data_IF_912741681303
#
_entry.id   IF_912741681303
#
_cell.length_a   1.000
_cell.length_b   1.000
_cell.length_c   1.000
_cell.angle_alpha   90.00
_cell.angle_beta   90.00
_cell.angle_gamma   90.00
#
_symmetry.space_group_name_H-M   'P 1'
#
loop_
_entity.id
_entity.type
_entity.pdbx_description
1 polymer ?
#
# COMPACT_ATOMS: atom_id res chain seq x y z
N UNK A 1 22.12 20.19 -11.80
CA UNK A 1 21.13 20.73 -10.69
C UNK A 1 20.53 19.49 -10.64
N UNK A 2 19.92 19.13 -9.57
CA UNK A 2 19.11 17.50 -9.44
C UNK A 2 17.66 18.49 -8.87
N UNK A 3 16.62 17.61 -8.91
CA UNK A 3 15.43 18.32 -9.05
C UNK A 3 15.22 18.99 -7.57
N UNK A 4 15.66 18.13 -6.71
CA UNK A 4 15.66 18.74 -5.31
C UNK A 4 16.85 19.98 -4.87
N UNK A 5 17.46 20.45 -5.53
CA UNK A 5 18.22 22.12 -5.92
C UNK A 5 17.76 22.78 -6.64
N UNK A 6 16.84 22.18 -7.45
CA UNK A 6 15.73 23.04 -8.51
C UNK A 6 14.88 23.83 -7.45
N UNK A 7 14.12 22.41 -6.77
CA UNK A 7 13.00 22.86 -6.16
C UNK A 7 13.43 23.99 -4.69
N UNK A 8 14.42 24.00 -4.26
CA UNK A 8 15.14 24.47 -2.88
C UNK A 8 15.43 26.09 -3.43
N UNK A 9 16.05 25.92 -4.78
CA UNK A 9 16.22 27.36 -5.76
C UNK A 9 15.41 28.18 -6.19
N UNK A 10 14.33 27.57 -5.98
CA UNK A 10 12.41 28.31 -6.28
C UNK A 10 12.24 28.57 -4.92
N UNK A 11 11.95 27.89 -3.73
CA UNK A 11 11.64 27.96 -2.94
C UNK A 11 11.78 29.57 -1.79
N UNK A 12 13.32 29.08 -1.91
CA UNK A 12 14.26 30.17 -1.96
C UNK A 12 13.69 31.81 -2.75
N UNK A 13 13.33 31.36 -4.07
CA UNK A 13 13.37 32.76 -4.28
C UNK A 13 14.44 33.80 -4.44
N UNK A 14 14.13 34.82 -4.30
CA UNK A 14 14.85 36.05 -4.16
C UNK A 14 15.49 36.31 -3.07
N UNK A 15 15.14 35.67 -2.18
CA UNK A 15 15.94 35.61 -0.64
C UNK A 15 17.59 35.32 -1.18
N UNK A 16 18.49 35.94 -0.24
CA UNK A 16 19.43 35.20 0.16
C UNK A 16 20.00 34.37 0.55
N UNK A 17 20.68 33.16 -0.02
CA UNK A 17 21.33 32.21 0.45
C UNK A 17 22.00 32.43 1.77
N UNK A 18 22.53 33.49 2.39
CA UNK A 18 23.34 33.51 3.54
C UNK A 18 21.63 34.22 4.55
N UNK A 19 20.97 34.45 4.02
CA UNK A 19 19.35 34.77 4.87
C UNK A 19 18.51 33.62 5.24
N UNK A 20 18.78 32.79 3.92
CA UNK A 20 17.60 31.88 4.06
C UNK A 20 18.40 30.84 4.77
N UNK A 21 19.62 30.07 4.78
CA UNK A 21 20.18 29.24 5.33
C UNK A 21 20.25 29.29 7.18
N UNK A 22 20.32 30.92 7.36
CA UNK A 22 19.97 31.01 8.90
C UNK A 22 18.71 30.64 9.26
N UNK A 23 17.66 30.75 8.52
CA UNK A 23 16.23 30.99 9.01
C UNK A 23 15.89 29.46 8.98
N UNK A 24 16.40 29.03 7.79
CA UNK A 24 16.44 27.08 7.85
C UNK A 24 17.39 26.34 8.97
N UNK A 25 18.50 26.92 9.32
CA UNK A 25 19.22 26.12 10.45
C UNK A 25 20.16 25.86 10.34
N UNK A 26 20.69 25.85 8.71
CA UNK A 26 22.02 24.93 8.13
C UNK A 26 23.31 26.11 7.59
N UNK A 27 24.25 25.52 7.37
CA UNK A 27 25.29 26.72 6.91
C UNK A 27 25.46 26.93 5.63
N UNK A 28 25.53 28.28 5.05
CA UNK A 28 24.86 29.20 3.76
C UNK A 28 25.95 28.39 2.76
N UNK A 29 27.11 27.55 3.08
CA UNK A 29 27.90 26.60 1.98
C UNK A 29 27.65 25.32 1.49
N UNK A 30 26.40 25.29 2.85
CA UNK A 30 25.86 23.64 2.65
C UNK A 30 24.57 23.76 1.81
N UNK A 31 23.86 25.40 1.91
CA UNK A 31 22.39 25.16 1.27
C UNK A 31 22.94 25.44 0.11
N UNK A 32 23.59 26.03 -0.55
CA UNK A 32 24.48 26.44 -1.80
C UNK A 32 24.80 25.25 -2.80
N UNK A 33 25.50 24.19 -1.89
CA UNK A 33 25.72 22.92 -2.57
C UNK A 33 24.80 22.11 -2.90
N UNK A 34 23.47 22.07 -1.91
CA UNK A 34 22.51 21.63 -2.02
C UNK A 34 21.21 21.79 -3.37
N UNK A 35 21.25 23.37 -3.01
CA UNK A 35 20.68 24.05 -4.71
C UNK A 35 21.49 23.47 -5.59
N UNK A 36 22.94 23.79 -5.91
CA UNK A 36 23.91 22.96 -7.36
C UNK A 36 23.46 21.44 -7.51
N UNK A 37 23.44 20.74 -6.25
CA UNK A 37 22.67 19.26 -6.52
C UNK A 37 23.82 18.62 -6.36
N UNK A 38 25.06 19.05 -6.26
CA UNK A 38 26.99 18.91 -6.49
C UNK A 38 27.90 19.36 -5.58
N UNK A 39 28.67 18.26 -4.46
CA UNK A 39 29.61 18.92 -3.38
C UNK A 39 30.97 19.24 -4.30
N UNK A 40 31.24 20.51 -4.22
CA UNK A 40 32.25 21.28 -5.53
C UNK A 40 33.40 20.59 -4.64
N UNK A 41 33.84 19.92 -3.81
CA UNK A 41 34.96 19.57 -3.25
C UNK A 41 35.46 17.84 -3.81
N UNK A 42 33.97 17.04 -4.24
CA UNK A 42 33.78 15.36 -4.69
C UNK A 42 33.71 15.72 -5.70
N UNK A 43 33.09 16.37 -6.48
CA UNK A 43 32.11 15.88 -7.42
C UNK A 43 31.04 15.35 -6.96
N UNK A 44 30.70 14.48 -6.57
CA UNK A 44 29.76 13.44 -6.47
C UNK A 44 28.16 14.61 -6.23
N UNK A 45 26.95 13.77 -5.62
CA UNK A 45 26.02 14.00 -5.88
C UNK A 45 25.69 14.56 -4.42
N UNK A 46 25.14 15.59 -4.26
CA UNK A 46 25.21 16.58 -2.45
C UNK A 46 23.62 15.88 -2.28
N UNK A 47 23.31 15.23 -1.17
CA UNK A 47 22.68 14.95 -0.48
C UNK A 47 21.72 15.44 0.68
N UNK A 48 20.69 15.95 1.04
CA UNK A 48 20.19 16.00 2.61
C UNK A 48 20.08 15.29 3.31
N UNK A 49 20.31 15.39 4.42
CA UNK A 49 19.99 14.63 5.85
C UNK A 49 18.91 14.80 6.09
N UNK A 50 17.33 13.64 6.29
CA UNK A 50 16.71 13.64 6.88
C UNK A 50 16.23 14.76 7.70
N UNK A 51 16.70 15.05 9.05
CA UNK A 51 16.80 16.45 9.51
C UNK A 51 16.75 17.94 9.03
N UNK A 52 17.51 17.64 7.79
CA UNK A 52 17.80 18.98 7.13
C UNK A 52 16.41 19.00 5.96
N UNK A 53 15.75 17.81 5.45
CA UNK A 53 14.64 17.66 4.80
C UNK A 53 13.58 18.61 5.56
N UNK A 54 13.59 18.10 6.86
CA UNK A 54 12.52 18.83 8.18
C UNK A 54 12.75 19.87 8.48
N UNK A 55 14.07 20.66 8.26
CA UNK A 55 14.35 21.72 8.49
C UNK A 55 13.54 22.66 7.33
N UNK A 56 14.04 22.00 6.07
CA UNK A 56 13.64 22.99 4.77
C UNK A 56 12.41 22.96 4.54
N UNK A 57 11.40 21.67 4.87
CA UNK A 57 9.82 21.71 4.66
C UNK A 57 9.34 22.91 5.72
N UNK A 58 9.50 22.83 7.30
CA UNK A 58 9.06 23.43 7.97
C UNK A 58 9.23 25.50 8.03
N UNK A 59 10.46 25.48 6.92
CA UNK A 59 10.42 27.18 6.73
C UNK A 59 9.94 27.68 5.97
N UNK A 60 9.70 26.33 4.70
CA UNK A 60 9.37 26.94 3.26
C UNK A 60 7.47 26.51 3.50
N UNK A 61 7.48 26.04 4.67
CA UNK A 61 5.83 25.55 4.70
C UNK A 61 5.56 24.95 3.59
N UNK A 62 6.59 24.00 3.44
CA UNK A 62 6.42 22.84 1.79
C UNK A 62 6.07 21.54 2.51
N UNK A 63 5.54 20.63 1.95
CA UNK A 63 5.44 18.77 1.80
C UNK A 63 6.68 18.03 2.20
N UNK A 64 7.05 17.76 3.58
CA UNK A 64 8.27 17.19 3.77
C UNK A 64 8.84 15.88 2.54
N UNK A 65 7.51 15.15 2.01
CA UNK A 65 7.54 13.49 1.65
C UNK A 65 8.00 14.25 0.03
N UNK A 66 7.29 15.12 -0.68
CA UNK A 66 7.78 15.83 -1.70
C UNK A 66 9.06 16.14 -1.67
N UNK A 67 9.48 16.56 -0.89
CA UNK A 67 10.72 17.20 -0.53
C UNK A 67 12.20 15.91 -0.78
N UNK A 68 11.55 14.70 0.46
CA UNK A 68 12.49 13.30 0.17
C UNK A 68 12.22 12.61 -0.98
N UNK A 69 11.26 12.80 -1.96
CA UNK A 69 10.98 12.00 -3.09
C UNK A 69 12.41 12.90 -3.93
N UNK A 70 11.79 14.25 -4.28
CA UNK A 70 13.01 14.86 -4.92
C UNK A 70 14.32 14.48 -4.60
N UNK A 71 14.71 14.47 -3.41
CA UNK A 71 16.13 14.20 -2.90
C UNK A 71 16.74 13.08 -3.13
N UNK A 72 15.47 11.85 -3.34
CA UNK A 72 15.77 10.92 -3.88
C UNK A 72 16.33 9.99 -2.48
N UNK A 73 15.57 10.23 -1.37
CA UNK A 73 15.95 9.30 -0.58
C UNK A 73 14.99 8.74 -0.26
N UNK A 74 15.29 7.46 0.53
CA UNK A 74 14.50 6.17 0.94
C UNK A 74 14.71 6.60 2.50
N UNK A 75 13.07 7.00 3.31
CA UNK A 75 12.85 6.77 4.47
C UNK A 75 12.34 5.46 5.09
N UNK A 76 12.55 4.89 6.41
CA UNK A 76 12.03 4.28 7.22
C UNK A 76 10.88 4.75 8.08
N UNK A 77 9.86 4.59 8.66
CA UNK A 77 8.88 5.19 9.54
C UNK A 77 9.82 5.62 10.64
N UNK A 78 10.44 4.75 11.15
CA UNK A 78 11.25 4.69 12.39
C UNK A 78 12.36 6.23 12.36
N UNK A 79 12.54 6.89 10.78
CA UNK A 79 13.64 8.19 10.54
C UNK A 79 12.38 9.46 10.41
N UNK A 80 11.59 9.16 10.34
CA UNK A 80 10.86 10.58 9.94
C UNK A 80 10.17 11.04 11.66
N UNK A 81 10.22 12.20 11.54
CA UNK A 81 9.74 13.02 12.62
C UNK A 81 8.73 12.23 13.08
N UNK A 82 8.22 12.52 14.18
CA UNK A 82 6.92 11.46 15.14
C UNK A 82 6.03 12.77 15.06
N UNK A 83 5.85 13.65 14.61
CA UNK A 83 4.26 15.00 14.61
C UNK A 83 4.07 14.50 12.92
N UNK A 84 5.45 14.06 11.77
CA UNK A 84 4.95 13.52 10.89
C UNK A 84 4.59 12.50 10.15
N UNK A 85 5.34 11.51 11.12
CA UNK A 85 4.85 10.16 11.37
C UNK A 85 2.59 10.33 11.39
N UNK A 86 2.65 10.76 12.70
CA UNK A 86 1.43 10.84 13.19
C UNK A 86 0.33 11.49 11.55
N UNK A 87 0.28 12.68 11.15
CA UNK A 87 -0.47 13.34 9.65
C UNK A 87 -0.07 11.90 8.89
N UNK A 88 0.57 11.27 8.56
CA UNK A 88 0.74 10.22 7.48
C UNK A 88 0.28 8.95 7.34
N UNK A 89 -0.02 8.38 9.41
CA UNK A 89 -0.26 7.65 9.31
C UNK A 89 -2.23 7.81 9.39
N UNK A 90 -2.76 9.14 10.16
CA UNK A 90 -3.96 9.85 9.78
C UNK A 90 -4.26 9.62 8.33
N UNK A 91 -3.35 10.14 7.49
CA UNK A 91 -3.76 9.74 5.72
C UNK A 91 -3.43 8.56 5.35
N UNK A 92 -3.02 7.84 5.77
CA UNK A 92 -2.61 6.15 5.90
C UNK A 92 -3.90 5.49 5.85
N UNK A 93 -4.27 5.60 7.17
CA UNK A 93 -5.47 4.92 7.71
C UNK A 93 -7.04 5.82 6.54
N UNK A 94 -7.06 6.81 6.36
CA UNK A 94 -8.08 7.45 5.70
C UNK A 94 -8.08 7.15 4.39
N UNK A 95 -6.87 6.43 3.54
CA UNK A 95 -6.80 6.22 2.57
C UNK A 95 -7.57 4.74 2.25
N UNK A 96 -7.16 3.88 3.63
CA UNK A 96 -7.41 2.59 3.58
C UNK A 96 -8.86 2.48 3.94
N UNK A 97 -9.50 3.37 5.15
CA UNK A 97 -11.13 3.23 5.08
C UNK A 97 -11.61 3.42 3.92
N UNK A 98 -11.21 4.49 2.84
CA UNK A 98 -11.58 4.95 1.31
C UNK A 98 -11.69 3.73 0.29
N UNK A 99 -10.37 3.04 0.63
CA UNK A 99 -10.06 1.81 0.37
C UNK A 99 -11.56 0.65 0.42
N UNK A 100 -11.49 0.17 1.52
CA UNK A 100 -12.55 -0.55 2.09
C UNK A 100 -13.77 -0.41 1.33
N UNK A 101 -14.45 1.35 1.82
CA UNK A 101 -15.46 1.80 1.11
C UNK A 101 -15.83 1.06 -0.31
N UNK A 102 -14.61 1.60 -1.02
CA UNK A 102 -14.80 1.78 -2.22
C UNK A 102 -15.14 0.51 -2.48
N UNK A 103 -14.02 -0.34 -2.11
CA UNK A 103 -14.32 -1.54 -2.46
C UNK A 103 -15.93 -2.67 -1.84
N UNK A 104 -15.88 -2.29 -0.83
CA UNK A 104 -17.66 -2.62 -0.46
C UNK A 104 -18.71 -1.70 -1.49
N UNK A 105 -18.33 -1.10 -1.87
CA UNK A 105 -19.58 -0.39 -2.75
C UNK A 105 -19.70 -1.05 -4.35
N UNK A 106 -18.34 -1.39 -5.08
CA UNK A 106 -18.10 -2.15 -6.02
C UNK A 106 -18.47 -3.21 -5.79
N UNK A 107 -18.74 -4.17 -4.33
CA UNK A 107 -19.23 -5.38 -4.70
C UNK A 107 -20.35 -5.62 -4.56
N UNK A 108 -21.34 -4.73 -3.94
CA UNK A 108 -22.81 -3.92 -3.93
C UNK A 108 -23.35 -4.16 -5.18
N UNK A 109 -22.72 -3.14 -6.10
CA UNK A 109 -23.26 -2.56 -7.35
C UNK A 109 -22.38 -3.83 -8.22
N UNK A 110 -22.20 -4.84 -8.18
CA UNK A 110 -21.75 -5.94 -8.56
C UNK A 110 -23.03 -6.72 -8.76
N UNK A 111 -23.47 -7.22 -7.34
CA UNK A 111 -24.44 -8.14 -7.03
C UNK A 111 -25.85 -7.10 -7.39
N UNK A 112 -25.90 -6.34 -7.18
CA UNK A 112 -27.43 -5.76 -7.92
C UNK A 112 -27.31 -5.50 -9.50
N UNK A 113 -26.52 -5.42 -10.20
CA UNK A 113 -26.45 -5.70 -11.41
C UNK A 113 -26.55 -7.04 -11.74
N UNK A 114 -25.91 -8.37 -11.16
CA UNK A 114 -26.43 -9.56 -11.46
C UNK A 114 -27.71 -9.67 -10.90
N UNK A 115 -28.29 -9.73 -9.85
CA UNK A 115 -30.13 -9.92 -9.55
C UNK A 115 -30.80 -8.74 -10.24
N UNK A 116 -29.89 -7.46 -10.87
CA UNK A 116 -31.15 -7.12 -12.01
C UNK A 116 -31.13 -8.09 -13.18
N UNK A 117 -30.57 -8.97 -13.63
CA UNK A 117 -30.50 -10.37 -14.81
C UNK A 117 -31.72 -10.99 -14.38
N UNK A 118 -32.68 -11.76 -15.42
CA UNK A 118 -32.84 -12.90 -14.91
C UNK A 118 -32.36 -14.13 -15.24
N UNK A 119 -32.03 -14.46 -13.70
CA UNK A 119 -30.96 -16.02 -13.50
C UNK A 119 -31.80 -17.00 -14.01
N UNK A 120 -30.93 -18.04 -14.19
CA UNK A 120 -31.00 -19.08 -15.17
C UNK A 120 -31.14 -19.90 -13.12
N UNK A 121 -32.42 -21.21 -13.76
CA UNK A 121 -32.48 -22.25 -12.58
C UNK A 121 -30.93 -22.73 -12.13
N UNK A 122 -29.69 -23.04 -12.99
CA UNK A 122 -28.64 -23.34 -12.35
C UNK A 122 -28.26 -22.08 -11.35
N UNK A 123 -28.27 -21.19 -11.94
CA UNK A 123 -27.32 -20.28 -11.28
C UNK A 123 -28.26 -19.68 -9.94
N UNK A 124 -29.43 -19.65 -10.10
CA UNK A 124 -30.06 -19.43 -8.80
C UNK A 124 -29.94 -20.69 -7.79
N UNK A 125 -29.67 -22.19 -8.14
CA UNK A 125 -29.09 -23.35 -7.67
C UNK A 125 -27.59 -22.99 -6.94
N UNK A 126 -26.96 -22.70 -7.73
CA UNK A 126 -25.54 -22.41 -6.95
C UNK A 126 -25.29 -21.11 -5.87
N UNK A 127 -26.09 -19.61 -6.33
CA UNK A 127 -26.25 -18.69 -5.38
C UNK A 127 -26.87 -19.03 -4.03
N UNK A 128 -28.15 -20.18 -4.16
CA UNK A 128 -28.58 -20.50 -2.59
C UNK A 128 -27.74 -21.51 -2.02
N UNK A 129 -27.06 -22.42 -2.58
CA UNK A 129 -25.76 -23.07 -1.86
C UNK A 129 -24.95 -22.63 -1.76
N UNK A 130 -24.22 -21.16 -2.13
CA UNK A 130 -23.02 -20.60 -1.64
C UNK A 130 -24.08 -19.36 -0.29
N UNK A 131 -24.87 -18.93 -0.29
CA UNK A 131 -25.80 -18.66 0.74
C UNK A 131 -26.01 -19.15 1.77
N UNK A 132 -26.39 -20.26 1.67
CA UNK A 132 -26.51 -21.27 2.55
C UNK A 132 -25.21 -21.53 3.41
N UNK A 133 -24.31 -21.91 2.68
CA UNK A 133 -22.86 -22.28 3.41
C UNK A 133 -22.11 -20.86 4.09
N UNK A 134 -22.37 -19.81 3.19
CA UNK A 134 -21.74 -18.43 4.07
C UNK A 134 -22.79 -18.08 5.32
N UNK A 135 -24.05 -18.41 5.34
CA UNK A 135 -24.80 -18.35 6.75
C UNK A 135 -24.58 -19.62 8.09
N UNK A 136 -24.37 -20.43 7.68
CA UNK A 136 -24.04 -21.85 8.58
C UNK A 136 -22.31 -21.44 8.71
N UNK A 137 -21.40 -20.36 8.12
CA UNK A 137 -20.11 -20.45 8.66
C UNK A 137 -19.32 -18.68 8.68
N UNK A 138 -20.36 -17.82 8.85
CA UNK A 138 -19.96 -16.69 8.62
C UNK A 138 -19.64 -15.93 9.83
N UNK A 139 -19.74 -16.91 11.11
CA UNK A 139 -19.96 -16.51 12.71
C UNK A 139 -18.83 -17.58 13.36
N UNK A 140 -18.26 -18.87 12.27
CA UNK A 140 -17.28 -19.34 12.87
C UNK A 140 -15.81 -18.94 12.86
N UNK A 141 -15.16 -18.36 13.66
CA UNK A 141 -13.83 -17.75 13.89
C UNK A 141 -12.32 -18.71 13.78
N UNK A 142 -12.94 -20.21 13.22
CA UNK A 142 -11.86 -21.01 13.01
C UNK A 142 -10.97 -21.28 11.61
N UNK A 143 -9.82 -20.92 12.49
CA UNK A 143 -8.66 -20.20 11.58
C UNK A 143 -7.78 -22.09 10.61
N UNK A 144 -7.06 -21.91 9.34
CA UNK A 144 -7.06 -22.80 8.80
C UNK A 144 -5.15 -22.14 9.37
N UNK A 145 -4.69 -22.69 9.72
CA UNK A 145 -3.10 -22.40 10.23
C UNK A 145 -1.95 -22.94 9.27
N UNK A 146 -1.56 -23.02 8.41
CA UNK A 146 -0.13 -23.32 7.69
C UNK A 146 1.37 -22.90 7.85
N UNK A 147 1.91 -22.88 9.16
CA UNK A 147 3.25 -22.42 9.51
C UNK A 147 3.00 -21.00 10.61
N UNK A 148 3.54 -20.11 10.02
CA UNK A 148 3.32 -18.91 11.23
C UNK A 148 2.37 -18.08 10.09
N UNK A 149 1.07 -18.48 9.27
CA UNK A 149 0.11 -17.86 8.69
C UNK A 149 -1.74 -18.40 8.72
N UNK A 150 -2.38 -17.82 9.56
CA UNK A 150 -3.58 -18.30 9.35
C UNK A 150 -4.62 -17.41 8.48
N UNK A 151 -5.69 -18.06 8.11
CA UNK A 151 -6.39 -17.54 6.99
C UNK A 151 -8.04 -17.93 7.25
N UNK A 152 -9.14 -17.21 7.57
CA UNK A 152 -10.37 -17.79 7.68
C UNK A 152 -10.90 -18.94 6.45
N UNK A 153 -12.00 -19.47 6.74
CA UNK A 153 -12.13 -20.24 5.90
C UNK A 153 -13.12 -20.09 4.40
N UNK A 154 -13.38 -18.70 4.84
CA UNK A 154 -14.39 -18.18 4.12
C UNK A 154 -13.54 -17.48 2.60
N UNK A 155 -12.11 -16.45 3.66
CA UNK A 155 -11.14 -16.19 2.64
C UNK A 155 -10.88 -17.54 1.88
N UNK A 156 -10.06 -18.46 2.21
CA UNK A 156 -9.66 -19.88 1.80
C UNK A 156 -9.82 -20.29 0.44
N UNK A 157 -11.73 -20.63 0.50
CA UNK A 157 -12.18 -20.51 -0.08
C UNK A 157 -12.98 -19.82 -1.64
N UNK A 158 -12.44 -18.58 -1.20
CA UNK A 158 -12.97 -17.20 -2.39
C UNK A 158 -11.41 -17.01 -2.66
N UNK A 159 -9.99 -17.18 -2.08
CA UNK A 159 -8.79 -17.26 -2.93
C UNK A 159 -8.74 -18.81 -3.73
N UNK A 160 -9.33 -19.57 -3.16
CA UNK A 160 -9.12 -20.96 -4.15
C UNK A 160 -9.83 -20.58 -5.24
N UNK A 161 -10.73 -20.33 -5.81
CA UNK A 161 -11.82 -19.91 -6.37
C UNK A 161 -11.55 -19.13 -7.31
N UNK A 162 -10.52 -17.31 -7.12
CA UNK A 162 -9.59 -16.74 -7.72
C UNK A 162 -8.74 -17.44 -8.70
N UNK A 163 -8.07 -18.21 -8.00
CA UNK A 163 -7.11 -19.08 -8.24
C UNK A 163 -7.00 -19.62 -9.47
N UNK A 164 -8.39 -20.61 -9.10
CA UNK A 164 -9.03 -21.11 -10.52
C UNK A 164 -9.35 -20.27 -11.55
N UNK A 165 -10.31 -19.45 -11.33
CA UNK A 165 -10.40 -18.50 -12.97
C UNK A 165 -9.39 -17.99 -13.49
N UNK A 166 -8.37 -17.90 -12.57
CA UNK A 166 -7.50 -16.59 -13.27
C UNK A 166 -6.37 -18.00 -13.93
N UNK A 167 -6.51 -19.35 -13.46
CA UNK A 167 -5.88 -20.75 -14.51
C UNK A 167 -6.93 -21.75 -15.31
N UNK A 168 -7.53 -21.27 -15.38
CA UNK A 168 -8.89 -21.87 -16.05
C UNK A 168 -8.37 -22.11 -17.27
N UNK A 169 -7.79 -21.87 -18.34
CA UNK A 169 -7.00 -22.11 -19.63
C UNK A 169 -5.44 -22.18 -19.56
N UNK A 170 -5.14 -21.80 -18.53
CA UNK A 170 -3.27 -22.09 -18.61
C UNK A 170 -2.46 -23.44 -18.85
N UNK A 171 -3.42 -24.10 -19.26
CA UNK A 171 -2.32 -25.82 -18.64
C UNK A 171 -1.62 -25.96 -17.91
N UNK A 172 -1.32 -24.97 -16.85
CA UNK A 172 -0.06 -25.14 -16.02
C UNK A 172 -1.02 -26.37 -14.97
N UNK A 173 0.19 -27.70 -15.28
CA UNK A 173 0.03 -28.48 -14.50
C UNK A 173 0.38 -28.77 -12.86
N UNK A 174 1.31 -27.86 -12.96
CA UNK A 174 1.73 -27.56 -10.89
C UNK A 174 0.42 -26.98 -10.22
N UNK A 175 -0.27 -25.25 -11.08
CA UNK A 175 -0.93 -24.42 -10.35
C UNK A 175 -2.17 -25.33 -10.17
N UNK A 176 -2.46 -26.52 -11.30
CA UNK A 176 -3.76 -27.32 -10.55
C UNK A 176 -3.77 -28.31 -9.85
N UNK A 177 -2.59 -28.85 -9.62
CA UNK A 177 -1.95 -30.28 -8.33
C UNK A 177 -2.11 -28.61 -7.05
N UNK A 178 -1.56 -28.05 -7.35
CA UNK A 178 -1.25 -26.75 -5.89
C UNK A 178 -2.85 -26.57 -5.21
N UNK A 179 -3.16 -26.00 -6.21
CA UNK A 179 -5.33 -25.81 -5.94
C UNK A 179 -5.53 -26.86 -5.15
N UNK A 180 -5.38 -28.62 -6.15
CA UNK A 180 -6.10 -29.10 -5.87
C UNK A 180 -5.45 -29.80 -4.34
N UNK A 181 -4.54 -30.08 -4.18
CA UNK A 181 -4.09 -30.30 -3.00
C UNK A 181 -4.68 -29.51 -1.67
N UNK A 182 -4.43 -27.92 -1.82
CA UNK A 182 -5.24 -27.20 -1.06
C UNK A 182 -6.04 -27.66 -0.58
N UNK A 183 -6.72 -27.63 -1.87
CA UNK A 183 -8.64 -28.24 -1.44
C UNK A 183 -8.76 -29.17 -0.99
N UNK A 184 -8.49 -30.39 -1.50
CA UNK A 184 -8.44 -31.80 -0.12
C UNK A 184 -7.93 -31.44 0.90
N UNK A 185 -6.80 -30.66 1.22
CA UNK A 185 -6.81 -30.48 2.47
C UNK A 185 -7.45 -29.47 3.60
N UNK A 186 -8.17 -28.49 3.04
CA UNK A 186 -9.26 -28.32 3.66
C UNK A 186 -10.48 -29.07 3.90
N UNK A 187 -10.90 -29.93 2.67
CA UNK A 187 -11.92 -31.16 2.91
C UNK A 187 -11.82 -31.91 3.84
N UNK A 188 -10.54 -32.48 4.34
CA UNK A 188 -10.37 -33.57 5.09
C UNK A 188 -10.41 -32.70 6.00
N UNK A 189 -10.07 -31.67 6.90
CA UNK A 189 -9.71 -30.66 8.14
C UNK A 189 -11.44 -30.06 8.09
N UNK A 190 -12.44 -29.82 7.44
CA UNK A 190 -13.31 -29.46 7.50
C UNK A 190 -14.87 -30.73 7.73
N UNK A 191 -14.59 -31.53 7.03
CA UNK A 191 -15.26 -32.27 7.41
C UNK A 191 -14.90 -33.48 8.58
N UNK A 192 -13.55 -33.16 9.35
CA UNK A 192 -13.11 -33.76 10.47
C UNK A 192 -12.71 -35.46 10.02
N UNK A 193 -12.28 -35.67 8.63
CA UNK A 193 -11.89 -36.85 7.79
C UNK A 193 -9.86 -37.12 7.99
N UNK A 194 -9.99 -38.20 8.73
CA UNK A 194 -8.05 -38.70 9.16
C UNK A 194 -7.63 -39.04 8.02
#
# INVERSE_FOLDING_TARGET
MNEFGKKIKELRGQESIRSAARHIGISHTYLDSLEKGIDPRSGKERKPTIEVVQKISNYYDYNFFELINLAGLFVSLSDIPKEIQENEINKMIERFSKFKVDEEIRVKDNYMKLFSNELKSTEVFFFGHIFDFFMSEKDDNTEITKGNKSIDKLSLIGMIFEVLVENKNSNNKEAYSDIKNEFDNFLRQYLDIK
#
